data_IF_101933771644
#
_entry.id   IF_101933771644
#
_cell.length_a   1.000
_cell.length_b   1.000
_cell.length_c   1.000
_cell.angle_alpha   90.00
_cell.angle_beta   90.00
_cell.angle_gamma   90.00
#
_symmetry.space_group_name_H-M   'P 1'
#
loop_
_entity.id
_entity.type
_entity.pdbx_description
1 polymer ?
#
# COMPACT_ATOMS: atom_id res chain seq x y z
N UNK A 1 11.40 -40.49 53.82
CA UNK A 1 12.17 -39.48 53.11
C UNK A 1 12.26 -39.33 51.71
N UNK A 2 11.30 -38.51 51.09
CA UNK A 2 12.09 -37.82 49.90
C UNK A 2 11.40 -36.56 49.47
N UNK A 3 12.12 -35.75 49.56
CA UNK A 3 11.33 -34.03 49.06
C UNK A 3 11.14 -34.15 47.50
N UNK A 4 10.29 -33.44 46.89
CA UNK A 4 10.16 -33.51 45.48
C UNK A 4 9.21 -31.68 45.36
N UNK A 5 9.94 -31.10 44.84
CA UNK A 5 9.87 -29.13 45.10
C UNK A 5 8.66 -29.21 43.74
N UNK A 6 7.74 -28.27 44.41
CA UNK A 6 6.96 -27.66 43.14
C UNK A 6 8.16 -26.71 41.82
N UNK A 7 7.23 -26.47 41.33
CA UNK A 7 7.81 -25.90 40.22
C UNK A 7 6.77 -25.09 39.68
N UNK A 8 6.34 -24.09 39.41
CA UNK A 8 4.95 -23.25 38.80
C UNK A 8 5.45 -23.32 36.88
N UNK A 9 4.65 -23.96 36.47
CA UNK A 9 4.85 -23.68 34.73
C UNK A 9 4.23 -22.73 34.55
N UNK A 10 5.04 -21.43 34.34
CA UNK A 10 5.20 -20.39 33.61
C UNK A 10 5.09 -20.16 32.24
N UNK A 11 3.82 -20.50 31.83
CA UNK A 11 3.49 -20.47 30.03
C UNK A 11 3.94 -19.07 29.59
N UNK A 12 5.45 -18.64 29.33
CA UNK A 12 4.88 -17.07 28.65
C UNK A 12 4.31 -17.06 27.45
N UNK A 13 2.88 -17.07 27.04
CA UNK A 13 2.71 -16.33 26.06
C UNK A 13 3.55 -15.61 25.49
N UNK A 14 3.53 -15.91 24.04
CA UNK A 14 4.33 -15.07 22.92
C UNK A 14 3.51 -14.16 22.68
N UNK A 15 3.71 -12.88 22.69
CA UNK A 15 2.59 -12.14 21.65
C UNK A 15 2.81 -12.38 20.23
N UNK A 16 1.39 -13.12 20.01
CA UNK A 16 1.08 -13.41 18.64
C UNK A 16 1.17 -12.24 17.49
N UNK A 17 2.14 -12.79 16.48
CA UNK A 17 2.33 -10.93 15.62
C UNK A 17 1.09 -11.32 14.93
N UNK A 18 0.20 -10.34 14.85
CA UNK A 18 -0.93 -9.47 14.50
C UNK A 18 -0.53 -9.59 12.98
N UNK A 19 -1.28 -10.65 12.32
CA UNK A 19 -1.39 -10.67 10.64
C UNK A 19 -1.81 -9.35 10.08
N UNK A 20 -0.94 -8.81 9.40
CA UNK A 20 -1.25 -7.73 8.36
C UNK A 20 -2.55 -8.28 7.58
N UNK A 21 -2.88 -9.10 7.53
CA UNK A 21 -4.40 -9.02 6.73
C UNK A 21 -5.28 -8.57 7.90
N UNK A 22 -5.01 -8.85 9.21
CA UNK A 22 -6.26 -8.72 10.40
C UNK A 22 -6.47 -6.87 10.31
N UNK A 23 -5.38 -6.46 10.18
CA UNK A 23 -5.15 -4.91 10.23
C UNK A 23 -6.53 -4.73 9.13
N UNK A 24 -6.24 -5.33 7.84
CA UNK A 24 -7.04 -4.78 6.20
C UNK A 24 -8.73 -5.56 6.81
N UNK A 25 -8.94 -6.40 7.06
CA UNK A 25 -9.97 -6.06 7.86
C UNK A 25 -11.01 -5.12 8.60
N UNK A 26 -10.43 -4.96 9.75
CA UNK A 26 -10.27 -3.92 11.01
C UNK A 26 -10.83 -2.74 10.05
N UNK A 27 -12.20 -2.32 9.70
CA UNK A 27 -12.05 -1.07 9.41
C UNK A 27 -11.86 -0.32 11.09
N UNK A 28 -11.47 1.24 11.09
CA UNK A 28 -11.18 1.53 11.97
C UNK A 28 -11.84 1.75 12.91
N UNK A 29 -11.52 1.70 14.31
CA UNK A 29 -12.23 1.77 15.41
C UNK A 29 -12.60 3.72 15.38
N UNK A 30 -13.67 3.80 15.47
CA UNK A 30 -14.39 5.11 15.47
C UNK A 30 -13.88 6.00 17.13
N UNK A 31 -12.59 6.92 16.46
CA UNK A 31 -12.56 8.08 17.83
C UNK A 31 -13.68 8.87 17.94
N UNK A 32 -14.17 8.62 19.32
CA UNK A 32 -15.17 9.67 19.86
C UNK A 32 -15.19 11.07 19.99
N UNK A 33 -15.75 11.83 19.93
CA UNK A 33 -15.89 13.31 19.84
C UNK A 33 -15.32 14.01 21.25
N UNK A 34 -14.79 14.85 20.30
CA UNK A 34 -14.33 15.84 21.62
C UNK A 34 -15.07 17.12 21.26
N UNK A 35 -16.01 17.75 22.21
CA UNK A 35 -16.79 18.87 21.78
C UNK A 35 -16.41 19.94 22.83
N UNK A 36 -16.78 21.34 22.22
CA UNK A 36 -16.48 22.58 22.05
C UNK A 36 -14.76 22.77 22.16
N UNK A 37 -14.63 24.40 21.98
CA UNK A 37 -15.31 25.61 21.94
C UNK A 37 -14.93 26.21 20.67
N UNK A 38 -16.38 27.56 20.60
CA UNK A 38 -16.16 27.97 19.45
C UNK A 38 -15.59 29.96 19.94
N UNK A 39 -14.43 30.16 18.68
CA UNK A 39 -14.40 31.51 19.00
C UNK A 39 -14.10 32.19 17.73
N UNK A 40 -15.61 33.24 17.17
CA UNK A 40 -15.71 34.15 16.00
C UNK A 40 -14.47 35.28 16.17
N UNK A 41 -14.19 35.17 14.77
CA UNK A 41 -13.51 36.45 14.42
C UNK A 41 -12.48 36.41 12.94
N UNK A 42 -12.84 37.09 11.92
CA UNK A 42 -14.13 38.01 11.25
C UNK A 42 -12.99 38.01 9.76
N UNK A 43 -14.38 38.53 9.01
CA UNK A 43 -13.92 38.96 7.76
C UNK A 43 -12.73 38.93 6.41
N UNK A 44 -14.08 39.35 5.25
CA UNK A 44 -13.17 39.40 4.08
C UNK A 44 -12.80 38.41 3.02
N UNK A 45 -13.90 37.95 2.08
CA UNK A 45 -14.96 38.98 1.74
C UNK A 45 -14.47 38.30 0.21
N UNK A 46 -15.39 37.51 -0.57
CA UNK A 46 -15.42 37.38 -1.97
C UNK A 46 -17.03 36.95 -2.76
N UNK A 47 -17.20 38.16 -3.19
CA UNK A 47 -18.50 37.65 -4.00
C UNK A 47 -18.46 36.65 -4.79
N UNK A 48 -20.75 36.07 -4.18
CA UNK A 48 -20.76 35.40 -5.58
C UNK A 48 -21.89 36.29 -5.74
N UNK A 49 -22.42 36.20 -7.63
CA UNK A 49 -23.64 36.44 -8.08
C UNK A 49 -24.22 35.39 -8.67
N UNK A 50 -25.27 35.27 -7.59
CA UNK A 50 -26.66 34.82 -7.50
C UNK A 50 -27.24 35.27 -8.87
N UNK A 51 -27.48 34.45 -10.04
CA UNK A 51 -28.47 35.01 -10.99
C UNK A 51 -29.11 33.68 -11.24
N UNK A 52 -30.65 33.82 -11.29
CA UNK A 52 -31.77 32.36 -11.31
C UNK A 52 -32.05 32.07 -12.74
N UNK A 53 -31.77 31.04 -12.89
CA UNK A 53 -32.86 30.25 -13.90
C UNK A 53 -32.50 29.47 -15.20
N UNK A 54 -32.72 27.92 -14.62
CA UNK A 54 -33.78 27.24 -15.33
C UNK A 54 -33.33 25.67 -14.90
N UNK A 55 -34.89 24.89 -14.80
CA UNK A 55 -35.07 23.86 -14.20
C UNK A 55 -34.72 22.82 -15.34
N UNK A 56 -33.80 22.12 -14.34
CA UNK A 56 -33.52 20.81 -15.14
C UNK A 56 -33.27 19.45 -14.05
N UNK A 57 -33.96 18.82 -13.91
CA UNK A 57 -33.46 17.80 -12.66
C UNK A 57 -31.83 17.14 -12.98
N UNK A 58 -31.48 17.46 -12.16
CA UNK A 58 -30.02 17.11 -11.48
C UNK A 58 -29.86 16.12 -10.83
N UNK A 59 -29.92 14.34 -10.82
CA UNK A 59 -29.69 13.68 -9.84
C UNK A 59 -28.63 13.68 -8.52
N UNK A 60 -28.86 13.60 -7.79
CA UNK A 60 -27.76 13.37 -6.46
C UNK A 60 -26.92 12.65 -6.71
N UNK A 61 -26.43 12.22 -7.79
CA UNK A 61 -25.24 10.96 -7.45
C UNK A 61 -24.39 11.89 -8.57
N UNK A 62 -23.81 13.01 -8.44
CA UNK A 62 -22.50 13.23 -9.48
C UNK A 62 -21.49 13.61 -8.38
N UNK A 63 -20.88 11.97 -8.20
CA UNK A 63 -19.42 12.02 -7.56
C UNK A 63 -18.16 12.77 -8.59
N UNK A 64 -18.31 14.30 -8.47
CA UNK A 64 -17.33 15.00 -8.73
C UNK A 64 -15.71 15.13 -8.43
N UNK A 65 -15.31 14.12 -9.35
CA UNK A 65 -13.71 13.38 -9.40
C UNK A 65 -13.29 14.92 -9.65
N UNK A 66 -12.79 15.63 -8.71
CA UNK A 66 -12.17 17.39 -8.51
C UNK A 66 -10.65 16.42 -8.77
N UNK A 67 -10.44 16.43 -10.18
CA UNK A 67 -8.64 16.17 -10.78
C UNK A 67 -8.16 17.48 -10.19
N UNK A 68 -6.93 17.10 -9.91
CA UNK A 68 -6.23 18.21 -9.73
C UNK A 68 -5.55 18.89 -11.11
N UNK A 69 -6.00 20.32 -11.54
CA UNK A 69 -5.38 20.50 -12.54
C UNK A 69 -4.18 21.71 -12.50
N UNK A 70 -2.82 21.08 -13.49
CA UNK A 70 -1.86 22.58 -13.29
C UNK A 70 -2.40 23.72 -14.22
N UNK A 71 -1.80 24.64 -13.93
CA UNK A 71 -2.22 26.02 -14.19
C UNK A 71 -1.82 25.99 -16.03
N UNK A 72 -1.87 24.56 -16.62
CA UNK A 72 -1.38 24.57 -18.14
C UNK A 72 -2.93 23.61 -18.64
N UNK A 73 -3.68 23.61 -17.79
CA UNK A 73 -5.19 22.49 -18.08
C UNK A 73 -5.27 21.24 -18.38
N UNK A 74 -3.77 20.73 -18.36
CA UNK A 74 -3.44 19.69 -18.86
C UNK A 74 -4.10 18.02 -17.79
N UNK A 75 -5.27 17.36 -17.96
CA UNK A 75 -5.35 16.32 -17.22
C UNK A 75 -3.84 15.45 -16.58
N UNK A 76 -3.46 15.66 -15.70
CA UNK A 76 -2.80 15.14 -15.31
C UNK A 76 -3.13 13.44 -15.08
N UNK A 77 -2.31 12.78 -16.10
CA UNK A 77 -3.01 11.44 -16.11
C UNK A 77 -2.71 10.70 -14.42
N UNK A 78 -4.38 9.67 -14.46
CA UNK A 78 -4.40 9.27 -13.45
C UNK A 78 -2.64 8.58 -12.64
N UNK A 79 -2.76 9.25 -11.57
CA UNK A 79 -0.83 9.43 -10.75
C UNK A 79 -1.01 7.54 -9.86
N UNK A 80 -2.16 6.75 -10.02
CA UNK A 80 -1.48 5.41 -10.35
C UNK A 80 -1.01 4.98 -11.37
N UNK A 81 0.36 4.28 -10.99
CA UNK A 81 0.89 3.56 -12.34
C UNK A 81 0.55 2.57 -13.15
N UNK A 82 -0.72 1.49 -12.29
CA UNK A 82 -1.40 0.51 -12.73
C UNK A 82 -2.71 0.90 -12.78
N UNK A 83 -3.43 1.82 -13.40
CA UNK A 83 -4.89 2.03 -12.65
C UNK A 83 -5.99 1.04 -12.82
N UNK A 84 -6.40 0.12 -13.79
CA UNK A 84 -6.65 -0.90 -13.98
C UNK A 84 -6.35 -2.15 -13.93
N UNK A 85 -6.51 -3.12 -13.65
CA UNK A 85 -6.01 -4.57 -13.54
C UNK A 85 -5.70 -5.24 -15.13
N UNK A 86 -4.13 -5.55 -14.88
CA UNK A 86 -3.34 -6.16 -16.39
C UNK A 86 -3.09 -7.44 -15.72
N UNK A 87 -3.28 -8.89 -16.98
CA UNK A 87 -2.86 -10.11 -16.88
C UNK A 87 -1.46 -10.19 -16.99
N UNK A 88 -0.85 -10.61 -16.45
CA UNK A 88 0.70 -11.29 -16.57
C UNK A 88 0.57 -12.50 -16.73
N UNK A 89 1.15 -12.93 -17.48
CA UNK A 89 1.76 -14.93 -17.76
C UNK A 89 3.22 -14.54 -16.72
N UNK A 90 3.58 -16.13 -16.15
CA UNK A 90 4.33 -16.85 -15.56
C UNK A 90 4.62 -17.91 -16.27
N UNK A 91 5.43 -18.21 -17.28
CA UNK A 91 4.66 -19.98 -17.99
C UNK A 91 3.19 -19.74 -17.88
N UNK A 92 2.79 -21.29 -17.94
CA UNK A 92 1.40 -21.71 -17.96
C UNK A 92 0.10 -21.30 -17.05
N UNK A 93 0.79 -20.04 -16.08
CA UNK A 93 0.14 -19.48 -15.25
C UNK A 93 -0.11 -17.93 -15.44
N UNK A 94 -1.13 -17.44 -15.16
CA UNK A 94 -1.77 -16.07 -15.80
C UNK A 94 -2.59 -15.52 -14.79
N UNK A 95 -1.71 -14.62 -14.16
CA UNK A 95 -2.25 -13.86 -12.55
C UNK A 95 -2.58 -12.28 -12.96
N UNK A 96 -3.34 -11.42 -11.97
CA UNK A 96 -4.06 -9.97 -12.60
C UNK A 96 -2.71 -8.92 -11.39
N UNK A 97 -2.39 -8.11 -11.83
CA UNK A 97 -1.62 -7.08 -11.32
C UNK A 97 -2.32 -5.29 -11.77
N UNK A 98 -2.81 -5.42 -10.26
CA UNK A 98 -3.01 -3.56 -10.04
C UNK A 98 -2.38 -3.21 -8.96
N UNK A 99 -2.20 -1.37 -9.23
CA UNK A 99 -1.47 -0.64 -8.63
C UNK A 99 -2.56 -0.14 -7.29
N UNK A 100 -1.85 -0.05 -5.79
CA UNK A 100 -3.21 -0.12 -4.70
C UNK A 100 -3.06 1.64 -4.95
N UNK A 101 -4.04 2.09 -4.22
CA UNK A 101 -4.07 3.78 -4.19
C UNK A 101 -3.35 3.99 -2.78
N UNK A 102 -3.36 2.92 -2.29
CA UNK A 102 -2.36 3.26 -1.01
C UNK A 102 -0.74 3.44 -1.07
N UNK A 103 -0.24 2.82 -1.89
CA UNK A 103 0.71 3.65 -2.41
C UNK A 103 1.55 4.94 -3.39
N UNK A 104 -0.08 4.98 -3.58
CA UNK A 104 0.17 6.58 -4.77
C UNK A 104 -0.24 7.54 -4.00
N UNK A 105 0.96 8.63 -4.00
CA UNK A 105 0.88 10.01 -3.48
C UNK A 105 -0.14 10.59 -4.06
N UNK A 106 -1.04 11.50 -3.59
CA UNK A 106 -2.53 12.52 -3.58
C UNK A 106 -3.66 11.34 -3.99
N UNK A 107 -3.73 10.09 -3.39
CA UNK A 107 -5.06 9.65 -3.75
C UNK A 107 -5.76 9.03 -1.75
N UNK A 108 -6.81 9.08 -2.29
CA UNK A 108 -7.76 8.30 -1.81
C UNK A 108 -7.12 6.96 -0.69
N UNK A 109 -6.98 7.22 0.23
CA UNK A 109 -6.00 5.86 1.24
C UNK A 109 -4.66 5.99 1.17
N UNK A 110 -3.99 7.11 0.45
CA UNK A 110 -2.74 7.11 0.31
C UNK A 110 -1.85 7.19 1.87
N UNK A 111 -0.93 6.33 2.25
CA UNK A 111 0.07 6.38 3.43
C UNK A 111 1.28 6.42 3.10
N UNK A 112 2.14 7.33 4.01
CA UNK A 112 3.43 7.51 3.10
C UNK A 112 4.21 6.40 4.07
N UNK A 113 4.11 5.77 4.91
CA UNK A 113 3.91 4.75 5.89
C UNK A 113 3.55 3.26 5.34
N UNK A 114 3.07 3.66 4.02
CA UNK A 114 3.14 1.85 3.14
C UNK A 114 3.86 1.93 2.23
N UNK A 115 4.94 3.23 1.88
CA UNK A 115 6.05 3.10 1.03
C UNK A 115 5.19 3.32 -0.58
N UNK A 116 5.86 4.24 -1.44
CA UNK A 116 5.51 4.80 -2.86
C UNK A 116 5.74 3.75 -3.47
N UNK A 117 5.05 3.67 -4.72
CA UNK A 117 4.86 2.32 -5.81
C UNK A 117 5.91 3.19 -6.73
N UNK A 118 6.88 2.70 -7.20
CA UNK A 118 7.68 2.82 -8.68
C UNK A 118 6.52 3.04 -9.33
N UNK A 119 6.87 4.04 -10.20
CA UNK A 119 6.02 4.28 -11.61
C UNK A 119 6.37 2.91 -12.70
N UNK A 120 7.19 2.63 -12.72
CA UNK A 120 7.62 1.01 -13.76
C UNK A 120 7.70 -0.22 -12.51
N UNK A 121 6.43 -0.54 -11.61
CA UNK A 121 5.85 -1.43 -11.09
C UNK A 121 5.77 -2.43 -11.80
N UNK A 122 4.78 -2.06 -13.03
CA UNK A 122 4.34 -3.56 -13.87
C UNK A 122 5.46 -4.08 -14.04
N UNK A 123 6.95 -3.78 -15.05
CA UNK A 123 7.57 -3.88 -15.48
C UNK A 123 8.54 -4.84 -14.94
N UNK A 124 8.66 -4.21 -13.08
CA UNK A 124 9.78 -4.67 -11.92
C UNK A 124 8.44 -6.06 -11.75
N UNK A 125 7.34 -6.27 -11.36
CA UNK A 125 6.46 -7.06 -11.30
C UNK A 125 6.54 -8.51 -12.36
N UNK A 126 6.94 -8.14 -13.97
CA UNK A 126 6.82 -8.96 -14.90
C UNK A 126 8.32 -9.71 -14.70
N UNK A 127 9.03 -9.06 -14.31
CA UNK A 127 10.60 -9.58 -13.99
C UNK A 127 10.57 -9.99 -12.78
N UNK A 128 9.51 -10.33 -11.78
CA UNK A 128 9.60 -10.77 -10.40
C UNK A 128 9.70 -12.08 -10.53
N UNK A 129 10.31 -13.09 -9.75
CA UNK A 129 10.66 -13.75 -9.30
C UNK A 129 9.78 -14.74 -7.48
N UNK A 130 9.43 -15.75 -8.02
CA UNK A 130 9.27 -15.77 -6.46
C UNK A 130 10.10 -16.67 -5.40
N UNK A 131 9.84 -16.70 -4.20
CA UNK A 131 10.70 -17.44 -3.45
C UNK A 131 9.80 -18.73 -2.94
N UNK A 132 11.22 -19.59 -2.42
CA UNK A 132 10.71 -21.32 -1.96
C UNK A 132 9.79 -20.56 -0.63
N UNK A 133 9.82 -19.77 0.00
CA UNK A 133 9.42 -19.48 1.73
C UNK A 133 8.20 -19.00 1.42
N UNK A 134 7.66 -18.49 0.42
CA UNK A 134 6.13 -17.77 0.49
C UNK A 134 5.80 -17.87 -1.06
N UNK A 135 4.19 -18.69 -1.12
CA UNK A 135 3.76 -18.60 -2.79
C UNK A 135 2.79 -17.69 -2.97
N UNK A 136 2.58 -16.32 -1.94
CA UNK A 136 2.23 -15.12 -2.24
C UNK A 136 3.03 -14.20 -1.91
N UNK A 137 4.10 -14.54 -2.21
CA UNK A 137 4.86 -12.82 -2.35
C UNK A 137 6.22 -13.21 -3.50
N UNK A 138 6.45 -12.39 -4.12
CA UNK A 138 7.72 -12.31 -5.52
C UNK A 138 8.28 -11.38 -5.46
N UNK A 139 9.40 -11.39 -5.31
CA UNK A 139 10.48 -10.24 -5.19
C UNK A 139 11.22 -9.63 -6.67
N UNK A 140 11.84 -8.60 -6.95
CA UNK A 140 12.50 -8.36 -8.26
C UNK A 140 13.58 -7.31 -8.05
N UNK A 141 15.28 -7.95 -8.20
CA UNK A 141 16.11 -7.12 -8.09
C UNK A 141 15.88 -5.58 -9.59
N UNK A 142 15.85 -4.28 -9.17
CA UNK A 142 16.12 -3.57 -9.86
C UNK A 142 17.82 -3.04 -10.19
N UNK A 143 17.99 -2.22 -11.16
CA UNK A 143 19.52 -1.73 -11.83
C UNK A 143 20.45 -1.22 -10.55
N UNK A 144 19.73 -0.32 -9.71
CA UNK A 144 20.33 -0.01 -8.76
C UNK A 144 20.87 -1.01 -7.24
N UNK A 145 20.32 -2.28 -7.91
CA UNK A 145 20.12 -3.29 -6.70
C UNK A 145 19.27 -3.85 -5.89
N UNK A 146 18.42 -2.65 -5.82
CA UNK A 146 16.75 -2.42 -4.59
C UNK A 146 16.00 -3.66 -4.84
N UNK A 147 15.73 -4.10 -4.07
CA UNK A 147 14.51 -5.02 -4.11
C UNK A 147 13.43 -4.82 -3.74
N UNK A 148 12.22 -5.05 -4.74
CA UNK A 148 11.14 -4.85 -4.57
C UNK A 148 10.37 -6.41 -4.33
N UNK A 149 9.23 -5.73 -3.43
CA UNK A 149 8.31 -7.21 -3.04
C UNK A 149 6.81 -6.88 -3.95
N UNK A 150 6.39 -7.70 -3.89
CA UNK A 150 4.92 -7.84 -4.67
C UNK A 150 4.17 -8.46 -4.07
N UNK A 151 2.95 -8.98 -3.82
CA UNK A 151 1.91 -9.44 -2.76
C UNK A 151 0.93 -9.64 -3.50
N UNK A 152 0.25 -11.42 -2.99
CA UNK A 152 -0.76 -11.77 -3.94
C UNK A 152 -1.82 -11.42 -2.78
N UNK A 153 -3.35 -10.95 -3.22
CA UNK A 153 -4.11 -10.48 -2.16
C UNK A 153 -5.23 -12.22 -2.38
N UNK A 154 -6.43 -12.13 -1.21
CA UNK A 154 -6.76 -13.32 -1.26
C UNK A 154 -7.98 -13.40 -3.21
N UNK A 155 -7.91 -12.13 -3.89
CA UNK A 155 -8.72 -12.42 -4.72
C UNK A 155 -7.82 -12.48 -6.19
N UNK A 156 -6.62 -13.42 -6.10
CA UNK A 156 -5.80 -13.68 -6.83
C UNK A 156 -5.42 -12.35 -7.51
N UNK A 157 -5.37 -11.21 -7.12
CA UNK A 157 -4.29 -9.95 -7.22
C UNK A 157 -3.15 -9.81 -6.56
N UNK A 158 -2.20 -9.15 -7.68
CA UNK A 158 -0.86 -8.76 -6.63
C UNK A 158 -0.94 -7.16 -7.12
N UNK A 159 -0.20 -6.77 -6.57
CA UNK A 159 0.48 -5.91 -6.06
C UNK A 159 1.89 -5.05 -5.58
N UNK A 160 2.44 -4.52 -5.78
CA UNK A 160 3.63 -3.85 -5.38
C UNK A 160 3.07 -3.86 -3.71
N UNK A 161 4.20 -4.43 -2.76
CA UNK A 161 4.28 -4.02 -1.46
C UNK A 161 5.71 -3.95 -0.73
N UNK A 162 6.07 -2.94 -1.51
CA UNK A 162 7.12 -1.84 -0.70
C UNK A 162 8.67 -2.60 -1.57
N UNK A 163 9.13 -1.43 -0.81
CA UNK A 163 10.68 -1.93 -2.08
C UNK A 163 12.23 -0.98 -1.01
N UNK A 164 13.37 -1.59 -1.02
CA UNK A 164 14.11 -1.20 -0.48
C UNK A 164 15.14 0.60 -0.35
N UNK A 165 14.59 1.11 -1.57
CA UNK A 165 14.81 2.11 -1.93
C UNK A 165 13.88 3.37 -1.54
N UNK A 166 12.91 2.69 -0.95
CA UNK A 166 12.08 3.74 -0.36
C UNK A 166 12.42 4.23 1.10
N UNK A 167 12.33 5.80 0.83
CA UNK A 167 13.09 6.47 1.98
C UNK A 167 12.11 6.75 2.93
N UNK A 168 11.16 6.66 3.21
CA UNK A 168 10.17 6.72 3.85
C UNK A 168 9.81 5.47 4.66
N UNK A 169 9.56 4.33 4.08
CA UNK A 169 9.00 2.89 4.44
C UNK A 169 10.11 2.55 3.62
N UNK A 170 11.19 1.63 4.09
CA UNK A 170 12.29 1.23 3.47
C UNK A 170 11.93 -0.33 3.84
N UNK A 171 11.50 -1.31 3.14
CA UNK A 171 11.60 -2.71 2.79
C UNK A 171 12.27 -3.24 3.95
N UNK A 172 12.21 -4.13 4.84
CA UNK A 172 13.16 -4.91 5.93
C UNK A 172 13.16 -6.36 5.42
N UNK A 173 14.14 -6.54 4.65
CA UNK A 173 14.37 -8.32 4.41
C UNK A 173 14.84 -9.31 5.57
N UNK A 174 14.30 -10.09 6.18
CA UNK A 174 15.09 -10.71 7.22
C UNK A 174 15.92 -12.27 6.89
N UNK A 175 16.88 -12.67 7.07
CA UNK A 175 17.98 -13.61 6.99
C UNK A 175 17.49 -14.26 6.14
N UNK A 176 16.19 -14.91 6.21
CA UNK A 176 16.18 -16.20 5.55
C UNK A 176 15.41 -16.08 4.18
N UNK A 177 14.49 -15.10 3.88
CA UNK A 177 14.39 -14.32 2.42
C UNK A 177 15.76 -13.18 2.02
N UNK A 178 16.72 -13.19 2.84
CA UNK A 178 18.15 -12.44 1.86
C UNK A 178 19.35 -13.67 1.48
N UNK A 179 18.78 -14.82 2.09
CA UNK A 179 19.77 -16.60 1.44
C UNK A 179 18.89 -16.86 0.72
N UNK A 180 17.41 -16.72 0.81
CA UNK A 180 16.53 -17.44 -0.80
C UNK A 180 17.12 -16.53 -1.94
N UNK A 181 16.98 -14.78 -1.93
CA UNK A 181 17.40 -14.04 -3.09
C UNK A 181 18.97 -14.14 -3.85
N UNK A 182 19.57 -14.49 -2.57
CA UNK A 182 20.88 -14.94 -2.97
C UNK A 182 21.46 -16.12 -3.48
N UNK A 183 20.27 -17.23 -3.45
CA UNK A 183 19.85 -18.30 -4.22
C UNK A 183 19.69 -17.92 -5.60
N UNK A 184 18.48 -17.25 -5.46
CA UNK A 184 18.24 -16.82 -6.89
C UNK A 184 19.56 -16.00 -7.68
N UNK A 185 20.60 -15.69 -7.49
CA UNK A 185 22.13 -15.28 -8.30
C UNK A 185 21.87 -13.69 -7.36
N UNK A 186 21.06 -13.10 -7.15
CA UNK A 186 21.06 -11.38 -7.00
C UNK A 186 22.26 -11.24 -5.72
N UNK A 187 22.49 -10.20 -6.23
CA UNK A 187 23.85 -9.16 -4.86
C UNK A 187 23.49 -7.99 -4.83
N UNK A 188 23.86 -7.52 -3.74
CA UNK A 188 23.70 -6.33 -3.15
C UNK A 188 23.58 -6.30 -2.06
N UNK A 189 24.22 -4.39 -1.46
CA UNK A 189 24.47 -4.22 -0.19
C UNK A 189 22.94 -4.58 1.05
N UNK A 190 21.94 -4.71 0.37
CA UNK A 190 21.00 -4.83 0.82
C UNK A 190 20.53 -6.65 0.92
N UNK A 191 21.55 -7.21 0.77
CA UNK A 191 21.53 -8.73 0.73
C UNK A 191 22.84 -9.12 2.02
N UNK A 192 23.48 -8.49 2.06
CA UNK A 192 25.07 -8.28 3.09
C UNK A 192 23.66 -8.23 4.55
#
# INVERSE_FOLDING_TARGET
>A
MELVSNVPVGRATRPALKSWFDWLKEGKPTSGGYTADPVLVGANGVHIPTTVGNKGNIPDNVSASVGNRNESGKPTGSSIPVPEPVKVKFGDNEVTYKSNSKHTPGKAGWNPKAGKEPKNSLELFKESSPISSSTTVRFTQDKDGNIHRFSRDPNNQWHWNGGTADKNNPLILDNKVKSELKNLGWKGKVLK
#
